data_IF_874345665410
#
_entry.id   IF_874345665410
#
_cell.length_a   1.000
_cell.length_b   1.000
_cell.length_c   1.000
_cell.angle_alpha   90.00
_cell.angle_beta   90.00
_cell.angle_gamma   90.00
#
_symmetry.space_group_name_H-M   'P 1'
#
loop_
_entity.id
_entity.type
_entity.pdbx_description
1 polymer ?
#
# COMPACT_ATOMS: atom_id res chain seq x y z
N UNK A 1 -51.72 -17.38 -19.90
CA UNK A 1 -51.01 -17.29 -18.38
C UNK A 1 -51.96 -15.61 -17.82
N UNK A 2 -52.85 -15.46 -17.17
CA UNK A 2 -52.96 -14.27 -16.74
C UNK A 2 -52.41 -14.32 -15.39
N UNK A 3 -51.98 -12.96 -15.57
CA UNK A 3 -51.24 -12.19 -13.87
C UNK A 3 -52.23 -12.12 -12.97
N UNK A 4 -52.72 -12.82 -11.91
CA UNK A 4 -53.44 -12.89 -10.90
C UNK A 4 -53.06 -11.75 -9.88
N UNK A 5 -53.04 -10.69 -9.46
CA UNK A 5 -52.69 -9.97 -8.71
C UNK A 5 -53.40 -10.30 -7.36
N UNK A 6 -52.87 -10.76 -6.22
CA UNK A 6 -53.88 -10.81 -4.97
C UNK A 6 -53.82 -9.45 -3.98
N UNK A 7 -53.52 -8.35 -4.83
CA UNK A 7 -53.59 -6.81 -4.10
C UNK A 7 -55.19 -6.36 -4.53
N UNK A 8 -55.91 -6.84 -5.66
CA UNK A 8 -57.02 -6.56 -6.65
C UNK A 8 -57.79 -7.83 -6.26
N UNK A 9 -59.24 -7.47 -5.40
CA UNK A 9 -59.85 -8.65 -6.31
C UNK A 9 -60.93 -8.25 -7.72
N UNK A 10 -60.78 -9.76 -8.44
CA UNK A 10 -62.00 -9.40 -9.80
C UNK A 10 -62.79 -8.66 -9.48
N UNK A 11 -63.72 -8.36 -8.45
CA UNK A 11 -64.89 -7.41 -8.82
C UNK A 11 -64.88 -5.80 -8.60
N UNK A 12 -63.27 -5.55 -8.74
CA UNK A 12 -63.55 -3.96 -9.23
C UNK A 12 -63.40 -3.66 -10.40
N UNK A 13 -63.71 -2.78 -10.60
CA UNK A 13 -63.40 -2.62 -12.21
C UNK A 13 -62.94 -1.00 -12.18
N UNK A 14 -62.21 -0.75 -11.13
CA UNK A 14 -61.27 0.61 -11.09
C UNK A 14 -60.01 0.03 -11.92
N UNK A 15 -59.59 1.29 -12.12
CA UNK A 15 -58.20 1.49 -12.70
C UNK A 15 -57.00 1.45 -11.50
N UNK A 16 -56.84 0.31 -10.94
CA UNK A 16 -56.03 0.26 -9.68
C UNK A 16 -54.80 -0.55 -10.41
N UNK A 17 -53.78 -0.09 -10.44
CA UNK A 17 -52.22 -0.31 -10.77
C UNK A 17 -51.76 -1.20 -9.35
N UNK A 18 -52.18 -2.46 -9.46
CA UNK A 18 -51.86 -3.34 -8.09
C UNK A 18 -50.29 -3.93 -8.83
N UNK A 19 -49.49 -3.68 -7.74
CA UNK A 19 -48.08 -5.05 -8.35
C UNK A 19 -48.12 -6.08 -6.64
N UNK A 20 -47.62 -6.96 -7.06
CA UNK A 20 -47.57 -7.48 -6.06
C UNK A 20 -45.96 -7.89 -5.76
N UNK A 21 -45.46 -7.84 -4.95
CA UNK A 21 -44.04 -7.44 -4.55
C UNK A 21 -43.78 -8.92 -4.20
N UNK A 22 -43.54 -10.14 -4.28
CA UNK A 22 -43.00 -11.31 -4.91
C UNK A 22 -41.59 -11.15 -4.44
N UNK A 23 -41.21 -11.31 -3.15
CA UNK A 23 -40.04 -11.56 -2.58
C UNK A 23 -39.79 -13.04 -2.75
N UNK A 24 -38.86 -12.92 -3.70
CA UNK A 24 -38.13 -14.52 -3.77
C UNK A 24 -37.49 -14.71 -3.11
N UNK A 25 -37.07 -15.83 -2.41
CA UNK A 25 -36.33 -16.20 -1.28
C UNK A 25 -35.04 -16.49 -2.66
N UNK A 26 -34.45 -15.26 -2.92
CA UNK A 26 -33.47 -15.65 -3.57
C UNK A 26 -31.91 -16.54 -2.78
N UNK A 27 -32.23 -15.94 -1.39
CA UNK A 27 -31.48 -16.42 -0.58
C UNK A 27 -30.73 -18.15 -0.23
N UNK A 28 -32.21 -18.92 -0.94
CA UNK A 28 -32.15 -20.38 -0.97
C UNK A 28 -31.75 -20.75 -2.39
N UNK A 29 -31.91 -20.31 -3.22
CA UNK A 29 -31.48 -20.78 -4.80
C UNK A 29 -30.70 -20.26 -5.44
N UNK A 30 -29.77 -19.48 -4.94
CA UNK A 30 -28.46 -18.82 -5.61
C UNK A 30 -27.39 -19.93 -4.70
N UNK A 31 -26.50 -21.10 -5.59
CA UNK A 31 -25.40 -21.43 -5.14
C UNK A 31 -24.84 -20.19 -4.79
N UNK A 32 -24.55 -20.47 -3.55
CA UNK A 32 -22.88 -19.46 -3.21
C UNK A 32 -22.05 -20.12 -3.43
N UNK A 33 -22.06 -19.29 -4.51
CA UNK A 33 -20.67 -18.97 -5.42
C UNK A 33 -19.39 -19.07 -4.72
N UNK A 34 -18.70 -19.59 -4.72
CA UNK A 34 -17.48 -19.81 -3.53
C UNK A 34 -16.43 -18.71 -4.29
N UNK A 35 -16.69 -17.36 -3.35
CA UNK A 35 -16.10 -16.47 -3.62
C UNK A 35 -14.42 -16.12 -3.26
N UNK A 36 -13.54 -15.76 -3.80
CA UNK A 36 -12.22 -15.56 -3.68
C UNK A 36 -11.73 -14.51 -3.99
N UNK A 37 -10.56 -13.58 -3.32
CA UNK A 37 -10.03 -12.66 -3.90
C UNK A 37 -8.59 -12.97 -4.47
N UNK A 38 -8.31 -12.03 -5.67
CA UNK A 38 -6.89 -12.48 -5.82
C UNK A 38 -5.88 -11.55 -5.84
N UNK A 39 -4.83 -11.33 -5.51
CA UNK A 39 -3.95 -10.01 -5.27
C UNK A 39 -2.85 -10.09 -6.50
N UNK A 40 -2.96 -9.55 -7.78
CA UNK A 40 -2.20 -9.30 -8.80
C UNK A 40 -1.04 -8.52 -8.35
N UNK A 41 0.27 -8.61 -7.82
CA UNK A 41 1.14 -7.34 -7.39
C UNK A 41 2.64 -8.46 -7.27
N UNK A 42 3.44 -7.32 -7.32
CA UNK A 42 5.14 -7.21 -7.35
C UNK A 42 5.64 -8.20 -5.81
N UNK A 43 6.69 -8.96 -5.59
CA UNK A 43 7.21 -9.01 -4.82
C UNK A 43 8.61 -8.36 -4.43
N UNK A 44 9.15 -7.86 -3.26
CA UNK A 44 10.49 -7.32 -2.88
C UNK A 44 11.55 -7.80 -3.66
N UNK A 45 12.33 -6.88 -4.24
CA UNK A 45 13.11 -7.16 -5.12
C UNK A 45 14.50 -8.25 -4.68
N UNK A 46 14.65 -8.31 -3.36
CA UNK A 46 14.89 -9.80 -2.84
C UNK A 46 14.32 -10.84 -2.94
N UNK A 47 13.13 -10.90 -3.06
CA UNK A 47 12.41 -12.41 -3.26
C UNK A 47 11.92 -12.66 -4.77
N UNK A 48 12.71 -11.38 -5.85
CA UNK A 48 12.24 -11.99 -7.56
C UNK A 48 13.22 -13.20 -7.92
N UNK A 49 14.14 -13.55 -6.94
CA UNK A 49 15.51 -14.02 -7.59
C UNK A 49 14.50 -15.41 -7.61
N UNK A 50 13.91 -16.16 -6.46
CA UNK A 50 13.10 -17.28 -6.09
C UNK A 50 11.68 -17.34 -6.15
N UNK A 51 11.41 -16.61 -6.89
CA UNK A 51 10.06 -16.10 -6.45
C UNK A 51 8.94 -17.54 -7.23
N UNK A 52 8.22 -17.91 -6.96
CA UNK A 52 7.47 -19.15 -7.38
C UNK A 52 6.20 -18.16 -7.69
N UNK A 53 5.52 -18.35 -8.76
CA UNK A 53 4.61 -17.98 -10.08
C UNK A 53 3.52 -18.35 -9.70
N UNK A 54 3.26 -19.96 -8.99
CA UNK A 54 2.55 -20.59 -8.28
C UNK A 54 1.09 -19.99 -8.09
N UNK A 55 -0.06 -19.57 -7.87
CA UNK A 55 -1.09 -19.19 -7.45
C UNK A 55 -0.68 -19.68 -5.77
N UNK A 56 -0.53 -18.68 -4.62
CA UNK A 56 -0.94 -18.71 -2.98
C UNK A 56 -1.81 -18.71 -2.63
N UNK A 57 -2.55 -19.27 -1.41
CA UNK A 57 -3.43 -18.36 -1.06
C UNK A 57 -2.56 -18.46 0.65
N UNK A 58 -3.24 -16.97 0.65
CA UNK A 58 -2.60 -16.48 2.05
C UNK A 58 -3.14 -16.16 3.10
N UNK A 59 -2.96 -16.30 4.18
CA UNK A 59 -3.91 -16.71 5.88
C UNK A 59 -3.73 -15.49 6.42
N UNK A 60 -2.73 -14.86 6.44
CA UNK A 60 -2.43 -13.26 6.66
C UNK A 60 -1.39 -11.93 6.08
N UNK A 61 -1.47 -10.97 6.65
CA UNK A 61 -0.12 -10.33 6.21
C UNK A 61 0.85 -10.65 6.07
N UNK A 62 0.78 -11.20 7.70
CA UNK A 62 2.38 -11.89 8.00
C UNK A 62 3.18 -12.92 7.13
N UNK A 63 1.86 -13.73 6.49
CA UNK A 63 1.99 -14.73 5.54
C UNK A 63 3.16 -14.45 4.43
N UNK A 64 2.35 -13.21 4.10
CA UNK A 64 2.51 -12.81 2.85
C UNK A 64 3.92 -11.55 3.21
N UNK A 65 3.99 -11.34 4.26
CA UNK A 65 5.25 -10.59 4.16
C UNK A 65 6.14 -11.66 4.52
N UNK A 66 6.27 -12.72 4.53
CA UNK A 66 7.30 -13.89 4.89
C UNK A 66 7.73 -14.45 3.88
N UNK A 67 6.62 -14.68 2.79
CA UNK A 67 6.97 -15.50 1.52
C UNK A 67 6.86 -14.04 0.15
N UNK A 68 6.22 -12.90 0.13
CA UNK A 68 6.70 -12.01 -0.83
C UNK A 68 8.23 -10.69 -0.39
N UNK A 69 8.75 -10.64 0.71
CA UNK A 69 8.41 -9.50 1.72
C UNK A 69 7.67 -8.50 2.27
N UNK A 70 8.78 -8.22 3.63
CA UNK A 70 7.56 -7.01 3.88
C UNK A 70 8.08 -5.72 3.38
N UNK A 71 6.58 -4.70 3.53
CA UNK A 71 6.97 -3.41 2.76
C UNK A 71 6.65 -3.69 1.25
N UNK A 72 6.01 -5.21 0.48
CA UNK A 72 6.38 -5.27 -1.03
C UNK A 72 4.55 -4.99 -1.36
N UNK A 73 4.29 -4.77 -2.21
CA UNK A 73 2.90 -4.04 -2.82
C UNK A 73 1.90 -5.32 -2.77
N UNK A 74 2.83 -6.65 -2.73
CA UNK A 74 1.37 -7.61 -1.71
C UNK A 74 1.51 -7.82 -0.44
N UNK A 75 2.15 -7.65 0.17
CA UNK A 75 2.10 -7.48 1.59
C UNK A 75 1.34 -6.30 1.99
N UNK A 76 1.63 -5.00 1.51
CA UNK A 76 0.53 -4.18 1.52
C UNK A 76 -0.60 -4.15 1.22
N UNK A 77 -1.08 -5.13 0.06
CA UNK A 77 -2.16 -5.12 -0.19
C UNK A 77 -3.08 -5.83 1.33
N UNK A 78 -2.14 -7.08 1.39
CA UNK A 78 -2.55 -8.24 2.29
C UNK A 78 -2.97 -7.51 3.68
N UNK A 79 -2.04 -6.60 4.15
CA UNK A 79 -2.42 -5.51 5.45
C UNK A 79 -4.02 -5.11 5.63
N UNK A 80 -4.06 -4.25 4.38
CA UNK A 80 -5.49 -4.06 4.46
C UNK A 80 -6.57 -5.39 3.96
N UNK A 81 -6.43 -6.04 3.44
CA UNK A 81 -7.31 -7.56 3.56
C UNK A 81 -7.75 -7.99 4.88
N UNK A 82 -6.33 -8.21 4.99
CA UNK A 82 -6.10 -9.38 6.57
C UNK A 82 -5.37 -8.44 7.44
N UNK A 83 -6.31 -7.38 8.31
CA UNK A 83 -5.78 -6.71 9.05
C UNK A 83 -5.37 -7.72 10.40
N UNK A 84 -4.50 -6.86 11.30
CA UNK A 84 -4.53 -7.79 12.60
C UNK A 84 -6.01 -7.82 13.43
N UNK A 85 -6.40 -6.97 13.28
CA UNK A 85 -6.90 -6.43 14.45
C UNK A 85 -8.41 -6.20 13.91
N UNK A 86 -9.61 -6.74 13.89
CA UNK A 86 -11.00 -6.53 12.75
C UNK A 86 -10.97 -5.84 11.65
N UNK A 87 -12.45 -6.20 11.51
CA UNK A 87 -12.30 -5.55 9.59
C UNK A 87 -11.81 -6.51 8.50
N UNK A 88 -11.82 -6.00 7.66
CA UNK A 88 -10.84 -7.05 6.09
C UNK A 88 -12.46 -7.96 5.92
N UNK A 89 -11.21 -8.53 4.64
CA UNK A 89 -12.29 -9.46 4.22
C UNK A 89 -12.29 -11.42 5.19
N UNK A 90 -13.06 -10.93 6.10
CA UNK A 90 -13.34 -12.40 7.15
C UNK A 90 -13.93 -13.19 6.43
N UNK A 91 -13.20 -14.70 5.85
CA UNK A 91 -13.95 -15.87 5.61
C UNK A 91 -13.85 -16.05 3.95
N UNK A 92 -13.33 -15.01 3.46
CA UNK A 92 -13.45 -14.96 1.81
C UNK A 92 -11.46 -15.42 1.78
N UNK A 93 -11.64 -16.66 0.74
CA UNK A 93 -9.51 -17.11 0.64
C UNK A 93 -9.18 -15.77 -0.14
N UNK A 94 -8.19 -15.60 0.22
CA UNK A 94 -7.27 -14.64 -0.58
C UNK A 94 -6.04 -15.07 -1.09
N UNK A 95 -5.74 -14.68 -2.41
CA UNK A 95 -4.93 -15.73 -2.99
C UNK A 95 -4.01 -14.85 -3.77
N UNK A 96 -2.85 -15.23 -3.98
CA UNK A 96 -1.57 -14.47 -4.27
C UNK A 96 -1.39 -14.95 -5.49
N UNK A 97 -1.13 -13.85 -6.56
CA UNK A 97 -0.65 -14.14 -8.07
C UNK A 97 0.17 -13.20 -8.41
N UNK A 98 1.71 -14.13 -8.07
CA UNK A 98 2.61 -12.49 -7.61
C UNK A 98 3.09 -12.39 -8.76
N UNK A 99 3.46 -11.18 -9.39
CA UNK A 99 4.32 -10.93 -10.93
C UNK A 99 5.85 -10.83 -10.59
N UNK A 100 5.94 -11.15 -11.86
CA UNK A 100 7.38 -11.28 -11.98
C UNK A 100 8.05 -9.76 -12.54
N UNK A 101 9.23 -9.56 -12.25
CA UNK A 101 9.49 -7.66 -12.38
C UNK A 101 9.82 -8.08 -14.30
N UNK A 102 9.94 -6.75 -14.74
CA UNK A 102 9.72 -7.20 -16.35
C UNK A 102 11.53 -7.26 -16.34
N UNK A 103 12.24 -7.11 -17.05
CA UNK A 103 13.58 -7.57 -17.35
C UNK A 103 14.24 -6.03 -17.69
N UNK A 104 14.63 -5.67 -17.42
CA UNK A 104 15.42 -3.92 -16.71
C UNK A 104 14.68 -3.28 -16.05
N UNK A 105 13.41 -3.69 -15.43
CA UNK A 105 13.06 -3.03 -14.12
C UNK A 105 13.75 -2.34 -13.39
N UNK A 106 13.36 -1.49 -13.01
CA UNK A 106 14.05 0.03 -12.04
C UNK A 106 13.41 -0.01 -10.73
N UNK A 107 13.86 0.07 -9.44
CA UNK A 107 13.09 0.84 -8.41
C UNK A 107 12.94 2.71 -8.58
N UNK A 108 12.27 2.59 -7.69
CA UNK A 108 12.24 4.61 -7.86
C UNK A 108 13.37 4.44 -6.32
N UNK A 109 14.03 5.88 -6.58
CA UNK A 109 15.22 6.54 -5.58
C UNK A 109 14.53 7.84 -5.95
N UNK A 110 14.52 8.25 -4.64
CA UNK A 110 14.71 9.47 -3.92
C UNK A 110 15.33 10.46 -3.04
N UNK A 111 15.92 11.24 -3.03
CA UNK A 111 16.74 12.08 -2.04
C UNK A 111 15.93 12.93 -1.55
N UNK A 112 16.47 13.01 -0.05
CA UNK A 112 16.68 14.09 1.26
C UNK A 112 18.06 14.60 1.56
N UNK A 113 18.01 16.37 1.47
CA UNK A 113 19.31 16.22 1.54
C UNK A 113 18.92 17.59 2.67
N UNK A 114 19.48 17.23 3.56
CA UNK A 114 19.37 17.96 4.68
C UNK A 114 20.50 19.54 4.87
N UNK A 115 20.00 20.35 5.37
CA UNK A 115 21.32 21.67 5.34
C UNK A 115 21.01 22.19 6.74
N UNK A 116 21.86 22.82 6.93
CA UNK A 116 21.81 23.40 8.59
C UNK A 116 22.37 22.79 9.37
N UNK A 117 22.73 23.23 10.73
CA UNK A 117 23.10 22.78 12.48
C UNK A 117 21.61 23.04 12.82
N UNK A 118 20.97 21.97 13.47
CA UNK A 118 20.21 21.90 14.30
C UNK A 118 20.25 22.64 15.85
N UNK A 119 19.30 23.99 16.08
CA UNK A 119 19.56 25.24 17.21
C UNK A 119 18.61 24.74 18.01
N UNK A 120 17.95 23.31 18.09
CA UNK A 120 16.96 22.66 19.11
C UNK A 120 16.92 21.79 18.95
N UNK A 121 15.98 21.54 19.96
CA UNK A 121 15.23 19.42 20.10
C UNK A 121 13.59 19.86 19.72
N UNK A 122 13.77 18.57 19.09
CA UNK A 122 12.61 18.06 19.02
C UNK A 122 12.39 16.71 17.81
N UNK A 123 11.17 17.04 17.02
CA UNK A 123 11.05 15.99 16.56
C UNK A 123 10.51 16.05 14.80
N UNK A 124 11.20 15.47 13.70
CA UNK A 124 10.49 15.76 12.40
C UNK A 124 10.52 14.19 11.98
N UNK A 125 9.17 14.28 10.92
CA UNK A 125 8.69 13.35 10.65
C UNK A 125 9.28 13.02 8.53
N UNK A 126 9.65 11.62 8.23
CA UNK A 126 9.50 11.60 6.88
C UNK A 126 8.62 10.99 6.68
N UNK A 127 7.96 11.41 5.16
CA UNK A 127 6.25 11.10 5.34
C UNK A 127 6.60 10.52 3.74
N UNK A 128 6.15 8.77 3.53
CA UNK A 128 6.36 7.59 2.51
C UNK A 128 4.78 8.10 2.27
N UNK A 129 4.25 8.22 0.65
CA UNK A 129 3.00 8.04 0.66
C UNK A 129 3.22 7.62 -0.99
N UNK A 130 2.16 6.81 -1.03
CA UNK A 130 1.69 5.92 -2.78
C UNK A 130 1.07 7.21 -3.20
N UNK A 131 0.70 6.95 -4.21
CA UNK A 131 -0.77 7.70 -5.78
C UNK A 131 -0.27 9.12 -5.19
N UNK A 132 0.64 9.58 -5.69
CA UNK A 132 1.16 11.17 -5.68
C UNK A 132 0.56 11.80 -4.25
N UNK A 133 0.97 11.00 -3.06
CA UNK A 133 0.64 11.84 -1.27
C UNK A 133 -0.40 11.54 -1.21
N UNK A 134 -1.48 10.92 -1.57
CA UNK A 134 -2.67 9.79 -1.19
C UNK A 134 -1.69 8.60 -0.02
N UNK A 135 -2.33 8.25 1.24
CA UNK A 135 -1.98 7.23 2.27
C UNK A 135 -0.57 7.36 2.46
N UNK A 136 0.02 8.39 2.92
CA UNK A 136 1.36 8.53 3.70
C UNK A 136 1.60 7.58 5.38
N UNK A 137 2.83 6.91 5.51
CA UNK A 137 2.97 6.58 6.62
C UNK A 137 4.18 7.72 7.36
N UNK A 138 4.50 7.98 8.64
CA UNK A 138 5.11 8.82 9.06
C UNK A 138 5.98 7.88 9.61
N UNK A 139 7.02 8.77 9.60
CA UNK A 139 8.37 7.73 10.07
C UNK A 139 9.17 9.15 11.00
N UNK A 140 8.97 8.98 12.51
CA UNK A 140 9.33 9.80 13.02
C UNK A 140 11.27 10.10 13.48
N UNK A 141 11.83 11.02 13.10
CA UNK A 141 13.07 11.23 13.80
C UNK A 141 13.56 12.40 14.95
N UNK A 142 14.58 12.32 15.79
CA UNK A 142 14.65 13.09 16.63
C UNK A 142 15.68 13.95 16.07
N UNK A 143 15.42 14.95 16.34
CA UNK A 143 16.89 16.33 15.69
C UNK A 143 16.97 16.99 17.25
N UNK A 144 18.24 16.83 17.90
CA UNK A 144 19.11 17.38 18.62
C UNK A 144 20.01 18.54 18.37
N UNK A 145 19.80 19.11 19.48
CA UNK A 145 20.72 20.82 19.03
C UNK A 145 22.10 20.40 18.97
N UNK A 146 22.85 20.91 17.98
CA UNK A 146 24.15 20.55 17.67
C UNK A 146 24.37 19.37 16.94
N UNK A 147 23.06 19.20 16.44
CA UNK A 147 23.30 18.00 15.01
C UNK A 147 23.53 18.52 13.49
N UNK A 148 24.55 17.77 13.05
CA UNK A 148 25.02 18.46 12.14
C UNK A 148 24.77 17.58 11.15
N UNK A 149 24.16 17.94 9.15
CA UNK A 149 23.90 17.50 8.35
C UNK A 149 24.02 15.82 8.42
N UNK A 150 25.43 15.53 8.68
CA UNK A 150 25.55 14.47 8.67
C UNK A 150 25.06 13.23 9.92
N UNK A 151 24.69 14.11 10.95
CA UNK A 151 23.87 13.49 12.28
C UNK A 151 22.31 13.00 11.60
N UNK A 152 21.83 13.89 11.04
CA UNK A 152 20.12 13.89 10.39
C UNK A 152 19.78 13.17 9.39
N UNK A 153 20.93 12.89 8.38
CA UNK A 153 20.97 11.71 7.48
C UNK A 153 20.86 10.35 7.48
N UNK A 154 22.18 10.46 8.70
CA UNK A 154 21.81 8.95 9.57
C UNK A 154 20.41 8.81 10.25
N UNK A 155 19.95 9.50 10.75
CA UNK A 155 18.85 9.72 11.58
C UNK A 155 17.73 9.24 10.74
N UNK A 156 17.47 9.81 9.55
CA UNK A 156 16.61 9.55 8.76
C UNK A 156 16.30 8.47 7.95
N UNK A 157 17.99 7.75 7.92
CA UNK A 157 17.93 6.62 7.37
C UNK A 157 18.03 5.52 8.55
N UNK A 158 18.24 5.77 9.85
CA UNK A 158 17.84 4.39 10.71
C UNK A 158 15.70 4.35 10.99
N UNK A 159 15.47 5.82 11.01
CA UNK A 159 14.19 5.95 11.46
C UNK A 159 13.24 4.85 10.03
N UNK A 160 13.51 5.30 9.00
CA UNK A 160 13.07 4.65 7.96
C UNK A 160 13.12 2.94 7.60
N UNK A 161 14.56 2.45 8.27
CA UNK A 161 15.04 0.93 8.03
C UNK A 161 14.36 0.44 9.33
N UNK A 162 14.46 1.03 10.34
CA UNK A 162 13.65 0.62 11.51
C UNK A 162 11.61 0.15 11.36
N UNK A 163 11.69 0.50 10.38
CA UNK A 163 10.21 -0.14 10.61
C UNK A 163 9.90 -1.13 8.71
N UNK A 164 9.94 -2.38 9.54
CA UNK A 164 10.09 -3.54 8.40
C UNK A 164 9.15 -3.31 7.41
N UNK A 165 7.90 -2.64 8.06
CA UNK A 165 6.44 -2.95 6.55
C UNK A 165 7.22 -1.32 5.64
N UNK A 166 7.69 -0.83 6.02
CA UNK A 166 8.21 -0.04 5.24
C UNK A 166 8.38 0.12 3.61
N UNK A 167 7.75 0.44 3.00
CA UNK A 167 8.10 0.26 1.29
C UNK A 167 9.46 0.35 0.60
N UNK A 168 9.92 1.33 1.47
CA UNK A 168 11.45 1.52 1.03
C UNK A 168 12.43 1.50 2.08
N UNK A 169 13.37 1.31 1.36
CA UNK A 169 14.93 1.13 2.18
C UNK A 169 15.33 2.47 1.90
N UNK A 170 16.78 3.30 3.07
CA UNK A 170 17.38 4.40 2.79
C UNK A 170 18.58 3.83 3.23
N UNK A 171 19.53 4.70 2.64
CA UNK A 171 21.14 4.51 3.19
C UNK A 171 21.56 6.10 3.00
N UNK A 172 23.01 6.10 3.29
CA UNK A 172 23.16 7.60 3.92
C UNK A 172 24.31 7.08 2.94
N UNK A 173 24.70 8.53 1.90
CA UNK A 173 25.75 8.73 1.61
C UNK A 173 26.00 10.39 1.20
N UNK A 174 27.33 10.57 1.51
CA UNK A 174 27.99 11.95 1.53
C UNK A 174 26.54 13.16 1.72
N UNK A 175 26.33 13.19 2.97
CA UNK A 175 25.14 13.80 3.53
C UNK A 175 23.65 13.69 2.94
N UNK A 176 23.56 12.76 2.38
CA UNK A 176 22.23 12.55 1.47
C UNK A 176 22.05 10.96 2.16
N UNK A 177 20.39 11.54 2.10
CA UNK A 177 19.31 10.29 2.17
C UNK A 177 19.10 9.92 1.23
N UNK A 178 19.18 8.71 0.76
CA UNK A 178 18.88 8.27 -0.60
C UNK A 178 18.12 6.95 -0.24
N UNK A 179 16.52 7.18 -0.48
CA UNK A 179 15.53 6.04 -0.16
C UNK A 179 15.36 5.65 -1.38
N UNK A 180 15.14 3.96 -1.39
CA UNK A 180 14.90 3.26 -2.62
C UNK A 180 14.31 1.94 -2.82
N UNK A 181 13.02 2.41 -3.49
CA UNK A 181 11.65 1.36 -3.45
C UNK A 181 12.63 -0.01 -3.05
N UNK A 182 11.21 -1.32 -2.42
CA UNK A 182 11.60 -2.19 -2.56
C UNK A 182 11.51 -3.50 -3.13
N UNK A 183 11.06 -2.72 -4.31
CA UNK A 183 10.37 -3.22 -5.31
C UNK A 183 10.68 -2.61 -6.92
N UNK A 184 10.67 -3.17 -7.93
CA UNK A 184 11.04 -2.11 -8.81
C UNK A 184 10.00 -2.64 -9.86
N UNK A 185 9.79 -1.47 -10.44
CA UNK A 185 8.73 -1.15 -11.49
C UNK A 185 7.75 -0.33 -11.80
N UNK A 186 6.85 -0.12 -12.46
CA UNK A 186 6.14 0.79 -13.03
C UNK A 186 5.04 1.47 -11.33
N UNK A 187 4.55 0.01 -10.87
CA UNK A 187 4.26 0.47 -9.21
C UNK A 187 4.83 1.29 -8.85
N UNK A 188 6.60 1.30 -8.29
CA UNK A 188 7.00 2.35 -7.58
C UNK A 188 6.83 3.63 -7.83
N UNK A 189 7.25 3.98 -9.24
CA UNK A 189 6.86 5.36 -9.69
C UNK A 189 5.96 6.42 -8.90
N UNK A 190 4.59 5.76 -8.05
CA UNK A 190 3.49 6.52 -7.58
C UNK A 190 4.26 7.17 -6.45
N UNK A 191 5.22 6.29 -5.60
CA UNK A 191 5.92 6.71 -4.34
C UNK A 191 6.50 7.92 -4.10
N UNK A 192 5.97 8.83 -3.14
CA UNK A 192 6.39 10.40 -2.79
C UNK A 192 6.71 10.35 -1.72
N UNK A 193 7.92 11.07 -1.29
CA UNK A 193 8.41 11.49 0.33
C UNK A 193 8.64 12.99 -0.09
N UNK A 194 8.07 12.97 1.54
CA UNK A 194 8.26 14.62 2.09
C UNK A 194 8.86 14.67 3.01
N UNK A 195 9.48 15.92 3.70
CA UNK A 195 9.49 16.08 5.57
C UNK A 195 8.86 17.06 5.79
N UNK A 196 8.27 16.29 6.60
CA UNK A 196 7.32 16.92 7.51
C UNK A 196 8.15 17.82 8.65
N UNK A 197 8.48 19.34 9.21
CA UNK A 197 8.87 19.71 10.38
C UNK A 197 7.86 19.69 11.28
N UNK A 198 6.68 19.72 11.15
CA UNK A 198 5.76 20.46 12.09
C UNK A 198 5.71 21.59 12.29
N UNK A 199 5.72 22.37 13.23
CA UNK A 199 5.55 23.86 13.60
C UNK A 199 6.92 24.52 14.01
N UNK A 200 8.23 23.87 13.83
CA UNK A 200 9.80 24.41 13.88
C UNK A 200 10.76 23.31 13.22
N UNK A 201 11.43 24.11 12.09
CA UNK A 201 12.14 23.57 11.30
C UNK A 201 13.57 23.01 12.13
N UNK A 202 13.85 23.91 13.27
CA UNK A 202 14.95 23.66 14.14
C UNK A 202 16.37 24.06 13.38
N UNK A 203 16.37 24.68 12.64
CA UNK A 203 17.21 25.56 11.98
C UNK A 203 17.90 24.30 10.75
N UNK A 204 17.12 23.17 10.35
CA UNK A 204 17.36 22.62 9.43
C UNK A 204 16.59 22.81 8.05
N UNK A 205 16.68 22.75 7.15
CA UNK A 205 15.60 22.82 5.79
C UNK A 205 16.34 21.44 5.41
N UNK A 206 15.12 20.98 4.59
CA UNK A 206 15.15 19.92 3.67
C UNK A 206 15.05 20.05 2.45
N UNK A 207 15.82 19.55 1.58
CA UNK A 207 15.64 19.38 0.15
C UNK A 207 15.12 18.04 -0.30
N UNK A 208 13.71 17.68 -1.29
CA UNK A 208 13.59 16.39 -1.62
C UNK A 208 13.25 16.66 -3.19
N UNK A 209 14.01 15.28 -3.60
CA UNK A 209 14.32 15.19 -4.85
C UNK A 209 13.50 13.77 -5.53
N UNK A 210 12.34 14.07 -5.99
CA UNK A 210 11.52 12.92 -5.93
C UNK A 210 11.92 12.06 -7.30
N UNK A 211 12.66 12.77 -8.08
CA UNK A 211 12.95 12.58 -9.66
C UNK A 211 14.41 11.65 -9.54
N UNK A 212 15.03 11.40 -8.90
CA UNK A 212 16.46 10.68 -8.89
C UNK A 212 15.94 9.43 -9.81
N UNK A 213 15.17 8.80 -9.50
CA UNK A 213 15.24 7.56 -10.60
C UNK A 213 13.45 7.48 -10.77
N UNK A 214 13.31 7.13 -11.96
CA UNK A 214 11.88 6.78 -12.13
C UNK A 214 11.74 5.28 -11.68
N UNK A 215 10.88 4.41 -11.11
CA UNK A 215 10.38 2.93 -11.12
C UNK A 215 10.06 3.11 -13.08
N UNK A 216 10.39 1.80 -13.05
CA UNK A 216 10.16 1.60 -14.55
C UNK A 216 9.91 -0.05 -14.64
N UNK A 217 9.23 -0.45 -16.45
CA UNK A 217 9.07 -1.71 -16.35
C UNK A 217 7.78 -2.30 -16.07
N UNK A 218 6.89 -2.82 -16.78
CA UNK A 218 5.72 -3.30 -16.53
C UNK A 218 5.84 -4.69 -16.13
N UNK A 219 5.32 -5.36 -14.71
CA UNK A 219 5.33 -6.87 -14.42
C UNK A 219 4.64 -7.32 -14.99
N UNK A 220 4.85 -8.63 -14.93
CA UNK A 220 3.76 -9.74 -16.09
C UNK A 220 3.31 -10.97 -14.89
N UNK A 221 2.57 -11.73 -15.21
CA UNK A 221 2.06 -13.07 -14.88
C UNK A 221 2.47 -13.67 -15.89
N UNK A 222 3.52 -14.87 -15.39
CA UNK A 222 3.40 -15.75 -16.13
C UNK A 222 2.88 -17.29 -16.01
#
# INVERSE_FOLDING_TARGET
MGVTSDAVTLDRVSRIIGYKLTTGNFATTTPNLPQRIAILAEANEANQTDLVTDPYQIISATDAGKKYGYGSPIHMIARILLPKFGGGVAGIPVWVYPQAKAVGATTKQIEITPSGVATGNGTHYVIIAGRDGIDGDFYAFNVTEGDTTADITAKISDCVNAVLVCPMTADNTDYVASLESKWAGLTAEDITVRVDVGNNDLGIEYTVDNAIQAGSGTPSIS
#
